data_IF_185886412508
#
_entry.id   IF_185886412508
#
_cell.length_a   1.000
_cell.length_b   1.000
_cell.length_c   1.000
_cell.angle_alpha   90.00
_cell.angle_beta   90.00
_cell.angle_gamma   90.00
#
_symmetry.space_group_name_H-M   'P 1'
#
loop_
_entity.id
_entity.type
_entity.pdbx_description
1 polymer ?
#
# COMPACT_ATOMS: atom_id res chain seq x y z
N UNK A 1 -55.62 5.28 -67.12
CA UNK A 1 -56.29 4.19 -65.54
C UNK A 1 -54.92 3.36 -65.52
N UNK A 2 -53.95 3.74 -64.50
CA UNK A 2 -52.98 3.01 -63.90
C UNK A 2 -52.85 2.91 -62.68
N UNK A 3 -53.10 1.82 -62.33
CA UNK A 3 -53.36 1.71 -60.50
C UNK A 3 -51.94 1.51 -59.79
N UNK A 4 -51.61 3.15 -58.97
CA UNK A 4 -50.84 3.59 -58.24
C UNK A 4 -50.31 2.33 -56.98
N UNK A 5 -49.66 1.62 -57.10
CA UNK A 5 -49.16 0.58 -55.81
C UNK A 5 -48.32 1.47 -54.75
N UNK A 6 -49.04 1.73 -53.78
CA UNK A 6 -48.56 1.86 -52.35
C UNK A 6 -47.80 0.67 -51.67
N UNK A 7 -46.24 1.28 -51.26
CA UNK A 7 -45.67 -0.06 -50.84
C UNK A 7 -45.95 0.77 -49.38
N UNK A 8 -46.45 0.09 -48.11
CA UNK A 8 -46.47 0.73 -46.90
C UNK A 8 -45.51 -0.61 -46.43
N UNK A 9 -43.83 0.89 -45.82
CA UNK A 9 -42.85 0.07 -45.14
C UNK A 9 -42.75 -0.10 -43.78
N UNK A 10 -43.31 -1.42 -43.47
CA UNK A 10 -43.41 -1.69 -41.70
C UNK A 10 -41.57 -1.36 -41.25
N UNK A 11 -41.77 -0.13 -40.61
CA UNK A 11 -40.33 -0.41 -39.47
C UNK A 11 -40.60 -1.02 -38.56
N UNK A 12 -40.24 -1.76 -38.29
CA UNK A 12 -39.73 -3.32 -36.98
C UNK A 12 -39.13 -2.43 -36.37
N UNK A 13 -39.36 -1.69 -35.08
CA UNK A 13 -38.25 -1.33 -33.96
C UNK A 13 -38.04 -2.52 -33.07
N UNK A 14 -36.88 -3.08 -33.64
CA UNK A 14 -36.28 -4.01 -32.58
C UNK A 14 -35.81 -3.47 -31.39
N UNK A 15 -36.69 -3.42 -30.25
CA UNK A 15 -36.35 -3.42 -28.90
C UNK A 15 -35.31 -4.22 -28.62
N UNK A 16 -33.86 -3.41 -28.93
CA UNK A 16 -32.93 -3.85 -28.20
C UNK A 16 -32.99 -3.95 -26.57
N UNK A 17 -33.08 -4.88 -25.72
CA UNK A 17 -33.43 -5.11 -24.42
C UNK A 17 -31.78 -5.35 -24.46
N UNK A 18 -31.35 -4.71 -23.53
CA UNK A 18 -30.06 -4.66 -22.75
C UNK A 18 -29.53 -5.92 -21.58
N UNK A 19 -29.21 -6.53 -21.76
CA UNK A 19 -29.34 -7.47 -20.62
C UNK A 19 -29.35 -7.59 -19.22
N UNK A 20 -30.18 -7.78 -18.46
CA UNK A 20 -29.86 -7.14 -16.90
C UNK A 20 -28.61 -7.22 -16.31
N UNK A 21 -27.65 -6.73 -16.05
CA UNK A 21 -26.57 -6.78 -15.03
C UNK A 21 -27.04 -7.81 -14.55
N UNK A 22 -26.24 -8.82 -14.62
CA UNK A 22 -26.04 -9.94 -13.28
C UNK A 22 -25.67 -8.99 -12.06
N UNK A 23 -26.71 -9.58 -11.01
CA UNK A 23 -26.79 -8.84 -9.55
C UNK A 23 -25.06 -8.67 -9.07
N UNK A 24 -24.56 -8.27 -8.79
CA UNK A 24 -23.36 -8.04 -8.48
C UNK A 24 -23.24 -9.22 -7.32
N UNK A 25 -22.29 -10.34 -7.36
CA UNK A 25 -22.23 -11.48 -6.41
C UNK A 25 -21.15 -10.79 -5.63
N UNK A 26 -21.50 -10.15 -4.41
CA UNK A 26 -21.06 -9.48 -3.14
C UNK A 26 -19.35 -10.86 -2.97
N UNK A 27 -18.74 -10.26 -3.22
CA UNK A 27 -17.43 -11.11 -2.86
C UNK A 27 -17.40 -11.78 -1.58
N UNK A 28 -17.37 -13.30 -1.32
CA UNK A 28 -17.08 -14.06 -0.08
C UNK A 28 -15.78 -13.08 0.69
N UNK A 29 -16.58 -13.33 1.93
CA UNK A 29 -15.29 -12.67 3.29
C UNK A 29 -14.22 -13.35 2.61
N UNK A 30 -12.94 -12.36 2.39
CA UNK A 30 -11.34 -12.64 2.44
C UNK A 30 -11.41 -13.51 4.03
N UNK A 31 -10.87 -14.83 3.68
CA UNK A 31 -10.90 -15.76 4.44
C UNK A 31 -9.77 -15.22 5.61
N UNK A 32 -10.31 -15.36 6.63
CA UNK A 32 -9.64 -14.61 7.86
C UNK A 32 -8.89 -15.77 8.10
N UNK A 33 -7.38 -15.00 8.32
CA UNK A 33 -6.42 -15.73 9.07
C UNK A 33 -6.84 -16.46 10.40
N UNK A 34 -6.48 -17.74 10.43
CA UNK A 34 -6.95 -18.04 11.53
C UNK A 34 -5.90 -17.77 12.88
N UNK A 35 -7.12 -17.32 14.25
CA UNK A 35 -6.18 -16.57 15.18
C UNK A 35 -5.54 -15.49 15.12
N UNK A 36 -5.73 -14.81 13.63
CA UNK A 36 -4.84 -13.21 13.36
C UNK A 36 -5.31 -11.90 14.60
N UNK A 37 -4.48 -11.87 15.24
CA UNK A 37 -4.23 -10.35 15.97
C UNK A 37 -4.70 -9.16 14.88
N UNK A 38 -5.03 -8.08 15.57
CA UNK A 38 -5.33 -7.27 14.41
C UNK A 38 -3.68 -5.92 15.06
N UNK A 39 -3.44 -5.83 14.27
CA UNK A 39 -1.94 -4.77 14.12
C UNK A 39 -2.59 -3.12 14.33
N UNK A 40 -2.54 -2.48 15.49
CA UNK A 40 -3.29 -1.09 15.24
C UNK A 40 -2.11 0.08 15.13
N UNK A 41 -2.65 1.22 14.39
CA UNK A 41 -1.21 2.35 14.16
C UNK A 41 -0.57 2.92 15.53
N UNK A 42 0.35 3.05 15.60
CA UNK A 42 1.22 3.66 16.45
C UNK A 42 1.34 4.79 16.21
N UNK A 43 1.52 5.75 17.12
CA UNK A 43 1.60 7.62 16.65
C UNK A 43 3.31 7.01 17.41
N UNK A 44 4.02 6.92 16.64
CA UNK A 44 5.37 7.66 16.55
C UNK A 44 5.78 8.47 15.73
N UNK A 45 5.71 9.83 16.34
CA UNK A 45 6.34 11.20 15.96
C UNK A 45 7.48 11.63 15.21
N UNK A 46 7.65 11.85 14.03
CA UNK A 46 8.99 12.29 13.41
C UNK A 46 9.72 13.08 14.41
N UNK A 47 10.78 12.38 15.03
CA UNK A 47 12.40 13.14 15.70
C UNK A 47 13.12 14.16 14.75
N UNK A 48 13.45 15.14 15.23
CA UNK A 48 15.13 15.50 15.24
C UNK A 48 16.24 14.64 14.96
N UNK A 49 17.03 14.74 14.17
CA UNK A 49 18.12 13.70 13.90
C UNK A 49 18.76 13.69 15.16
N UNK A 50 19.11 12.33 16.03
CA UNK A 50 19.80 11.97 16.99
C UNK A 50 21.15 11.78 16.87
N UNK A 51 21.48 11.49 15.85
CA UNK A 51 23.01 10.77 15.22
C UNK A 51 23.74 12.07 14.72
N UNK A 52 25.09 11.79 14.61
CA UNK A 52 26.09 12.65 13.91
C UNK A 52 25.81 11.90 12.38
N UNK A 53 25.73 12.49 11.16
CA UNK A 53 25.98 11.57 10.32
C UNK A 53 26.36 13.16 9.10
N UNK A 54 27.40 12.90 8.20
CA UNK A 54 28.06 13.22 7.40
C UNK A 54 27.52 13.03 5.67
N UNK A 55 26.99 11.63 5.68
CA UNK A 55 26.74 10.95 4.12
C UNK A 55 25.63 10.70 4.35
N UNK A 56 25.01 10.97 5.10
CA UNK A 56 23.27 10.28 4.98
C UNK A 56 22.23 11.70 4.94
N UNK A 57 21.21 11.34 3.87
CA UNK A 57 20.33 12.31 3.60
C UNK A 57 19.09 11.88 4.76
N UNK A 58 18.70 12.13 5.77
CA UNK A 58 17.65 11.24 6.38
C UNK A 58 16.35 12.18 6.62
N UNK A 59 15.36 11.12 6.40
CA UNK A 59 13.78 11.68 6.05
C UNK A 59 12.81 11.94 7.11
N UNK A 60 13.17 10.58 7.74
CA UNK A 60 12.32 10.26 8.88
C UNK A 60 13.39 9.48 9.89
N UNK A 61 12.83 9.86 11.12
CA UNK A 61 13.74 9.02 12.43
C UNK A 61 12.07 9.02 13.27
N UNK A 62 12.15 8.07 13.67
CA UNK A 62 11.29 7.15 14.68
C UNK A 62 11.73 6.34 15.68
N UNK A 63 11.28 7.11 17.26
CA UNK A 63 11.77 6.44 18.89
C UNK A 63 11.10 5.17 19.06
N UNK A 64 11.45 4.11 18.87
CA UNK A 64 10.44 2.34 19.16
C UNK A 64 10.01 2.19 20.51
N UNK A 65 9.09 1.54 20.94
CA UNK A 65 8.71 1.53 22.34
C UNK A 65 10.11 0.90 23.02
N UNK A 66 10.62 0.31 22.73
CA UNK A 66 11.99 -0.67 23.12
C UNK A 66 13.14 0.45 23.31
N UNK A 67 12.96 1.81 22.91
CA UNK A 67 14.70 2.18 23.16
C UNK A 67 15.29 2.26 21.71
N UNK A 68 14.61 1.80 20.94
CA UNK A 68 15.87 1.50 19.57
C UNK A 68 15.48 2.69 18.78
N UNK A 69 15.68 2.86 17.60
CA UNK A 69 15.64 4.17 16.33
C UNK A 69 15.12 3.27 15.30
N UNK A 70 14.01 3.80 14.67
CA UNK A 70 14.16 3.49 12.71
C UNK A 70 14.21 4.65 12.39
N UNK A 71 15.35 5.07 11.51
CA UNK A 71 15.08 6.10 10.33
C UNK A 71 15.35 5.22 8.98
N UNK A 72 14.39 6.12 7.88
CA UNK A 72 14.98 6.14 6.59
C UNK A 72 15.48 7.23 6.32
N UNK A 73 16.47 6.84 5.80
CA UNK A 73 17.49 7.24 4.91
C UNK A 73 18.39 6.92 3.70
N UNK A 74 18.92 7.75 2.77
CA UNK A 74 19.60 7.23 1.78
C UNK A 74 20.88 8.03 1.62
N UNK A 75 22.37 7.68 1.10
CA UNK A 75 23.93 8.10 0.95
C UNK A 75 22.97 9.60 0.10
N UNK A 76 24.19 10.36 0.41
CA UNK A 76 24.08 11.92 -0.22
C UNK A 76 25.06 11.07 -1.50
N UNK A 77 25.61 10.27 -1.89
CA UNK A 77 26.29 9.96 -3.38
C UNK A 77 25.43 8.90 -3.44
N UNK A 78 24.50 9.24 -4.89
CA UNK A 78 23.26 8.67 -5.33
C UNK A 78 23.83 7.51 -6.06
N UNK A 79 25.42 7.23 -6.18
CA UNK A 79 25.90 5.80 -6.80
C UNK A 79 26.02 4.91 -5.96
N UNK A 80 26.24 5.08 -4.51
CA UNK A 80 25.90 4.43 -3.61
C UNK A 80 24.66 3.89 -2.86
N UNK A 81 24.38 3.54 -1.59
CA UNK A 81 23.37 2.88 -1.10
C UNK A 81 22.00 3.56 -0.94
N UNK A 82 21.02 3.42 -1.77
CA UNK A 82 19.61 4.13 -2.15
C UNK A 82 18.83 3.74 -0.83
N UNK A 83 17.84 4.64 -0.70
CA UNK A 83 17.03 4.80 0.73
C UNK A 83 16.37 3.50 0.96
N UNK A 84 16.44 3.50 2.22
CA UNK A 84 16.23 2.33 2.94
C UNK A 84 16.08 2.68 4.61
N UNK A 85 15.53 1.61 5.57
CA UNK A 85 15.18 1.77 6.63
C UNK A 85 16.39 1.26 7.72
N UNK A 86 16.85 1.77 8.70
CA UNK A 86 18.02 1.52 9.54
C UNK A 86 17.42 1.12 11.33
N UNK A 87 17.81 0.10 11.80
CA UNK A 87 17.26 -0.04 12.89
C UNK A 87 18.29 0.49 13.79
N UNK A 88 18.36 1.15 15.21
CA UNK A 88 19.89 1.74 15.25
C UNK A 88 19.97 1.91 17.07
N UNK A 89 20.40 1.80 17.59
CA UNK A 89 20.56 2.45 19.17
C UNK A 89 21.38 3.31 18.65
N UNK A 90 21.41 5.11 19.55
CA UNK A 90 22.32 5.95 19.23
C UNK A 90 22.94 5.81 20.60
N UNK A 91 24.87 6.23 20.51
CA UNK A 91 25.43 6.21 21.56
C UNK A 91 25.58 7.47 21.94
N UNK A 92 26.31 7.29 23.05
CA UNK A 92 26.91 8.72 23.84
C UNK A 92 27.69 9.81 22.66
N UNK A 93 28.46 8.94 22.36
CA UNK A 93 29.44 10.32 20.90
C UNK A 93 28.42 10.35 19.84
N UNK A 94 27.33 10.63 19.73
CA UNK A 94 26.56 10.89 18.65
C UNK A 94 26.69 10.02 17.54
N UNK A 95 27.27 8.68 17.58
CA UNK A 95 27.28 7.46 16.37
C UNK A 95 26.19 6.97 16.63
N UNK A 96 25.91 5.86 15.95
CA UNK A 96 24.87 4.85 15.98
C UNK A 96 25.81 3.20 15.56
N UNK A 97 24.95 2.59 16.61
CA UNK A 97 25.36 0.99 16.54
C UNK A 97 23.76 0.67 15.79
N UNK A 98 24.53 0.21 14.20
CA UNK A 98 23.11 0.12 13.46
C UNK A 98 22.95 -1.77 13.46
N UNK A 99 21.94 -2.11 13.90
CA UNK A 99 21.07 -3.45 14.26
C UNK A 99 21.06 -4.03 13.28
N UNK A 100 20.17 -3.55 12.16
CA UNK A 100 19.61 -4.06 11.07
C UNK A 100 19.26 -2.97 10.12
N UNK A 101 18.91 -3.37 9.14
CA UNK A 101 19.05 -3.03 7.31
C UNK A 101 17.98 -3.53 6.32
N UNK A 102 16.84 -2.71 6.07
CA UNK A 102 15.98 -3.01 4.70
C UNK A 102 16.41 -2.87 3.79
N UNK A 103 15.49 -3.94 3.29
CA UNK A 103 15.75 -4.04 1.80
C UNK A 103 15.83 -2.59 0.48
N UNK A 104 16.53 -2.17 -0.05
CA UNK A 104 16.19 -0.62 -0.82
C UNK A 104 14.96 -0.49 -1.49
N UNK A 105 14.59 0.56 -1.38
CA UNK A 105 13.51 1.29 -1.75
C UNK A 105 13.49 1.84 -3.78
N UNK A 106 14.40 1.00 -4.35
CA UNK A 106 14.68 1.38 -5.66
C UNK A 106 14.92 2.38 -5.96
N UNK A 107 14.30 3.07 -6.84
CA UNK A 107 14.49 4.99 -7.29
C UNK A 107 13.57 5.94 -6.44
N UNK A 108 13.34 5.35 -5.27
CA UNK A 108 12.84 6.12 -4.58
C UNK A 108 13.10 7.52 -4.13
N UNK A 109 12.95 8.54 -3.76
CA UNK A 109 13.40 9.64 -3.35
C UNK A 109 13.00 9.84 -1.40
N UNK A 110 11.89 9.77 -1.25
CA UNK A 110 11.35 10.25 -0.08
C UNK A 110 10.33 8.62 0.53
N UNK A 111 10.80 8.31 1.83
CA UNK A 111 9.57 7.16 2.07
C UNK A 111 9.43 7.69 3.91
N UNK A 112 8.30 7.79 4.01
CA UNK A 112 7.25 7.57 4.91
C UNK A 112 6.66 6.62 5.54
N UNK A 113 7.51 6.48 6.87
CA UNK A 113 6.74 4.88 7.28
C UNK A 113 5.72 4.92 8.02
N UNK A 114 4.84 4.12 8.44
CA UNK A 114 3.81 4.06 9.18
C UNK A 114 3.71 2.57 10.25
N UNK A 115 3.59 2.78 11.29
CA UNK A 115 4.35 1.16 12.26
C UNK A 115 2.57 0.93 12.75
N UNK A 116 2.75 -0.41 13.00
CA UNK A 116 1.84 -1.14 12.96
C UNK A 116 2.34 -2.12 14.35
N UNK A 117 1.47 -2.15 15.46
CA UNK A 117 1.89 -3.57 16.32
C UNK A 117 0.14 -3.70 17.05
N UNK A 118 0.76 -4.95 17.41
CA UNK A 118 -0.48 -6.00 18.64
C UNK A 118 -0.24 -5.10 19.68
N UNK A 119 0.69 -4.33 20.47
CA UNK A 119 0.94 -4.42 21.80
C UNK A 119 2.11 -5.44 22.52
N UNK A 120 1.75 -6.61 21.66
CA UNK A 120 2.65 -7.74 22.25
C UNK A 120 4.16 -7.78 21.34
N UNK A 121 5.21 -7.25 22.00
CA UNK A 121 6.59 -7.28 21.30
C UNK A 121 6.87 -8.86 20.51
N UNK A 122 6.75 -9.98 21.17
CA UNK A 122 6.48 -11.05 20.46
C UNK A 122 6.06 -10.69 18.86
N UNK A 123 4.98 -10.43 18.75
CA UNK A 123 4.26 -10.24 17.14
C UNK A 123 5.24 -9.61 16.03
N UNK A 124 6.00 -8.59 16.94
CA UNK A 124 6.54 -7.83 15.83
C UNK A 124 6.43 -6.80 15.90
N UNK A 125 6.76 -5.68 14.72
CA UNK A 125 5.71 -4.22 14.03
C UNK A 125 5.63 -4.56 12.43
N UNK A 126 4.86 -4.30 11.64
CA UNK A 126 4.81 -4.26 10.67
C UNK A 126 4.89 -2.59 10.07
N UNK A 127 5.02 -2.49 9.36
CA UNK A 127 5.68 -1.14 9.09
C UNK A 127 4.78 -0.81 7.08
N UNK A 128 4.57 -0.15 7.15
CA UNK A 128 4.00 0.58 5.95
C UNK A 128 4.59 1.89 5.36
N UNK A 129 5.60 1.40 4.29
CA UNK A 129 6.66 2.54 3.79
C UNK A 129 6.29 2.83 2.85
N UNK A 130 5.70 4.53 2.62
CA UNK A 130 5.02 5.22 1.73
C UNK A 130 6.27 5.07 1.03
N UNK A 131 6.07 5.37 -0.63
CA UNK A 131 6.75 6.38 -1.52
C UNK A 131 6.30 7.08 -1.76
N UNK A 132 6.72 8.78 -2.38
CA UNK A 132 6.32 9.28 -3.40
C UNK A 132 6.72 10.94 -2.28
N UNK A 133 6.20 11.84 -2.70
CA UNK A 133 6.75 13.51 -2.39
C UNK A 133 5.27 14.06 -2.34
N UNK A 134 4.64 14.44 -3.18
CA UNK A 134 3.46 14.96 -3.57
C UNK A 134 2.71 14.29 -3.53
N UNK A 135 2.64 13.13 -4.32
CA UNK A 135 1.80 11.98 -4.34
C UNK A 135 2.18 10.54 -4.56
N UNK A 136 1.30 10.00 -3.42
CA UNK A 136 2.46 8.50 -3.35
C UNK A 136 1.75 7.82 -4.29
N UNK A 137 3.22 6.79 -4.89
CA UNK A 137 3.56 6.04 -5.36
C UNK A 137 3.07 4.26 -4.83
N UNK A 138 2.51 4.14 -3.80
CA UNK A 138 2.20 2.86 -3.08
C UNK A 138 3.16 2.31 -1.80
N UNK A 139 3.13 1.30 -1.17
CA UNK A 139 3.87 0.80 -0.12
C UNK A 139 4.73 -0.04 -0.62
N UNK A 140 6.11 -0.01 0.77
CA UNK A 140 6.71 -1.25 0.93
C UNK A 140 6.35 -1.54 1.97
N UNK A 141 5.96 -2.83 2.37
CA UNK A 141 5.66 -3.50 3.45
C UNK A 141 7.10 -4.59 4.44
N UNK A 142 7.36 -3.93 5.48
CA UNK A 142 8.21 -4.49 5.80
C UNK A 142 7.47 -5.43 7.36
N UNK A 143 8.36 -6.51 7.71
CA UNK A 143 8.17 -7.16 9.22
C UNK A 143 9.39 -6.79 9.89
N UNK A 144 9.23 -6.04 11.06
CA UNK A 144 10.57 -5.78 12.09
C UNK A 144 10.07 -7.07 13.15
N UNK A 145 10.95 -7.82 12.98
CA UNK A 145 10.87 -8.44 14.18
C UNK A 145 12.11 -9.27 14.33
N UNK A 146 12.62 -9.85 16.06
CA UNK A 146 13.90 -10.35 16.41
C UNK A 146 14.94 -9.22 15.85
N UNK A 147 14.62 -7.82 15.80
CA UNK A 147 15.58 -7.06 15.45
C UNK A 147 16.24 -7.35 13.84
N UNK A 148 15.53 -7.84 13.02
CA UNK A 148 15.42 -8.09 11.79
C UNK A 148 14.12 -7.21 10.73
N UNK A 149 14.50 -6.65 9.60
CA UNK A 149 13.14 -6.43 8.70
C UNK A 149 13.37 -7.42 7.75
N UNK A 150 12.11 -7.88 7.92
CA UNK A 150 11.62 -8.69 6.50
C UNK A 150 10.93 -7.94 5.84
N UNK A 151 11.24 -7.88 4.00
CA UNK A 151 10.65 -7.76 3.42
C UNK A 151 9.50 -8.71 2.91
N UNK A 152 7.91 -7.89 2.99
CA UNK A 152 6.88 -8.91 2.83
C UNK A 152 6.23 -8.52 1.31
N UNK A 153 6.90 -7.42 0.64
CA UNK A 153 6.36 -7.02 -0.96
C UNK A 153 5.54 -5.72 -0.63
N UNK A 154 5.01 -5.94 -1.73
CA UNK A 154 4.12 -4.06 -2.14
C UNK A 154 2.85 -4.30 -2.20
N UNK A 155 2.09 -3.34 -1.61
CA UNK A 155 0.84 -2.27 -2.12
C UNK A 155 0.73 -1.25 -2.56
N UNK A 156 0.43 -1.62 -3.57
CA UNK A 156 0.43 -1.26 -5.13
C UNK A 156 -0.50 0.20 -5.21
N UNK A 157 -1.19 0.70 -4.49
CA UNK A 157 -2.57 1.68 -3.67
C UNK A 157 -2.24 2.85 -3.04
N UNK A 158 -2.77 3.77 -3.63
CA UNK A 158 -3.41 5.34 -2.15
C UNK A 158 -4.13 5.24 -2.05
N UNK A 159 -3.87 6.28 -1.23
CA UNK A 159 -5.52 6.95 -0.70
C UNK A 159 -6.12 8.16 -1.73
N UNK A 160 -7.13 8.07 -2.01
CA UNK A 160 -7.69 9.49 -2.72
C UNK A 160 -8.12 10.54 -2.00
N UNK A 161 -7.40 11.87 -1.87
CA UNK A 161 -7.71 12.87 -1.01
C UNK A 161 -8.28 14.06 -2.05
N UNK A 162 -9.38 14.50 -1.94
CA UNK A 162 -9.79 15.52 -2.41
C UNK A 162 -9.09 17.27 -1.72
N UNK A 163 -8.59 18.03 -2.23
CA UNK A 163 -8.14 18.99 -2.03
C UNK A 163 -8.46 20.00 -2.61
N UNK A 164 -9.32 21.28 -1.63
CA UNK A 164 -9.81 22.42 -2.51
C UNK A 164 -8.52 23.53 -1.88
N UNK A 165 -7.96 24.30 -3.08
CA UNK A 165 -6.69 25.53 -3.00
C UNK A 165 -7.26 26.46 -4.03
N UNK A 166 -7.19 27.43 -3.30
CA UNK A 166 -8.22 28.75 -3.97
C UNK A 166 -9.11 28.14 -4.60
N UNK A 167 -9.86 28.70 -6.04
CA UNK A 167 -11.14 27.86 -6.56
C UNK A 167 -11.30 27.08 -7.19
N UNK A 168 -10.23 26.19 -6.84
CA UNK A 168 -9.69 24.84 -7.54
C UNK A 168 -10.20 23.78 -6.96
N UNK A 169 -10.43 22.78 -7.49
CA UNK A 169 -10.31 21.26 -6.59
C UNK A 169 -10.10 20.55 -7.64
N UNK A 170 -8.75 19.62 -6.88
CA UNK A 170 -7.52 18.65 -7.47
C UNK A 170 -7.57 17.35 -6.64
N UNK A 171 -7.44 16.04 -6.95
CA UNK A 171 -7.21 14.93 -6.84
C UNK A 171 -5.65 14.49 -6.40
N UNK A 172 -5.59 14.25 -5.13
CA UNK A 172 -3.88 13.51 -5.01
C UNK A 172 -4.29 11.86 -4.37
N UNK A 173 -2.88 11.81 -4.90
CA UNK A 173 -3.10 10.68 -3.84
C UNK A 173 -2.07 10.40 -2.75
N UNK A 174 -2.53 9.93 -2.29
CA UNK A 174 -1.87 9.85 -0.53
C UNK A 174 -1.65 8.92 0.23
N UNK A 175 -1.05 8.75 1.07
CA UNK A 175 -0.31 7.66 2.16
C UNK A 175 -2.05 6.70 2.58
N UNK A 176 -1.50 4.86 1.59
CA UNK A 176 -2.99 4.33 2.11
C UNK A 176 -2.49 4.31 3.60
N UNK A 177 -1.43 4.06 4.08
CA UNK A 177 -1.46 3.05 5.56
C UNK A 177 -2.40 3.47 6.40
N UNK A 178 -2.48 5.27 6.81
CA UNK A 178 -3.83 5.54 7.70
C UNK A 178 -5.28 5.09 7.79
N UNK A 179 -5.50 4.33 6.59
CA UNK A 179 -6.85 3.43 6.06
C UNK A 179 -6.89 2.21 6.01
N UNK A 180 -5.49 1.69 6.45
CA UNK A 180 -4.66 0.10 6.25
C UNK A 180 -5.27 -0.74 7.68
N UNK A 181 -6.32 -1.49 7.50
CA UNK A 181 -6.12 -2.25 8.26
C UNK A 181 -5.39 -3.47 8.38
N UNK A 182 -4.50 -3.65 9.78
CA UNK A 182 -3.02 -5.32 9.35
C UNK A 182 -4.02 -5.55 10.13
N UNK A 183 -4.00 -7.09 9.52
CA UNK A 183 -4.26 -8.58 10.56
C UNK A 183 -3.22 -9.22 10.46
N UNK A 184 -2.99 -10.46 11.58
CA UNK A 184 -1.57 -11.13 11.53
C UNK A 184 -1.75 -12.29 12.26
N UNK A 185 -1.34 -13.31 11.46
CA UNK A 185 -0.89 -14.79 12.45
C UNK A 185 -0.07 -15.45 11.95
N UNK A 186 1.28 -16.10 12.55
CA UNK A 186 2.30 -16.89 12.63
C UNK A 186 3.13 -16.50 11.15
N UNK A 187 3.30 -14.64 11.20
CA UNK A 187 4.25 -14.74 10.21
C UNK A 187 3.39 -14.31 8.86
N UNK A 188 1.89 -14.59 8.70
CA UNK A 188 0.91 -14.51 7.34
C UNK A 188 0.09 -13.24 7.79
N UNK A 189 0.42 -12.43 7.00
CA UNK A 189 -0.68 -10.72 7.30
C UNK A 189 -1.25 -10.49 5.82
N UNK A 190 -2.85 -9.98 6.41
CA UNK A 190 -3.97 -9.75 5.57
C UNK A 190 -4.04 -8.00 5.46
N UNK A 191 -4.01 -7.70 4.76
CA UNK A 191 -4.05 -5.85 4.05
C UNK A 191 -5.32 -5.62 3.79
N UNK A 192 -6.40 -5.17 4.25
CA UNK A 192 -7.71 -4.55 3.96
C UNK A 192 -7.58 -2.83 4.09
N UNK A 193 -8.69 -2.03 2.96
CA UNK A 193 -8.67 -1.02 3.14
C UNK A 193 -10.05 -0.66 4.04
N UNK A 194 -10.11 0.81 4.33
CA UNK A 194 -11.56 1.37 5.04
C UNK A 194 -11.60 2.41 4.08
N UNK A 195 -12.72 2.83 3.87
CA UNK A 195 -13.49 3.82 2.97
C UNK A 195 -14.05 3.67 1.70
N UNK A 196 -14.23 4.43 0.78
CA UNK A 196 -15.44 3.98 -0.31
C UNK A 196 -15.03 3.35 -1.23
N UNK A 197 -13.88 3.58 -1.33
CA UNK A 197 -13.04 3.84 -2.77
C UNK A 197 -11.26 3.90 -2.61
N UNK A 198 -10.15 2.94 -2.65
CA UNK A 198 -8.96 3.36 -3.14
C UNK A 198 -8.34 3.17 -4.99
N UNK A 199 -7.09 3.69 -5.00
CA UNK A 199 -6.32 3.79 -6.43
C UNK A 199 -5.17 2.55 -6.11
N UNK A 200 -5.64 1.81 -7.45
CA UNK A 200 -5.06 0.80 -7.54
C UNK A 200 -3.98 1.03 -8.45
N UNK A 201 -2.72 1.05 -8.65
CA UNK A 201 -2.27 1.50 -9.82
C UNK A 201 -2.03 0.26 -10.98
N UNK A 202 -1.72 -0.60 -10.27
CA UNK A 202 -1.63 -1.82 -11.45
C UNK A 202 -2.32 -3.16 -10.56
N UNK A 203 -3.29 -3.67 -11.56
CA UNK A 203 -4.11 -4.81 -11.02
C UNK A 203 -3.61 -6.08 -11.33
N UNK A 204 -2.20 -6.23 -12.21
CA UNK A 204 -1.61 -7.39 -12.68
C UNK A 204 -2.08 -8.05 -13.57
N UNK A 205 -3.01 -7.82 -14.31
CA UNK A 205 -3.67 -8.48 -15.35
C UNK A 205 -4.02 -7.28 -16.87
N UNK A 206 -3.02 -6.54 -16.16
CA UNK A 206 -2.92 -5.27 -17.95
C UNK A 206 -3.45 -3.92 -17.62
N UNK A 207 -4.42 -4.12 -16.63
CA UNK A 207 -5.25 -2.75 -15.90
C UNK A 207 -4.60 -1.65 -15.16
N UNK A 208 -4.21 -0.41 -15.25
CA UNK A 208 -3.37 0.25 -14.77
C UNK A 208 -3.97 1.51 -14.14
N UNK A 209 -4.00 1.94 -12.96
CA UNK A 209 -4.81 3.64 -12.59
C UNK A 209 -6.58 3.47 -12.27
N UNK A 210 -6.66 2.24 -11.61
CA UNK A 210 -7.96 1.57 -11.25
C UNK A 210 -8.81 2.07 -10.45
N UNK A 211 -9.80 3.19 -9.73
CA UNK A 211 -10.46 3.04 -8.90
C UNK A 211 -11.36 1.80 -8.30
N UNK A 212 -11.17 1.11 -7.20
CA UNK A 212 -11.95 -0.19 -6.49
C UNK A 212 -12.26 -0.06 -5.23
N UNK A 213 -13.44 -0.14 -4.95
CA UNK A 213 -14.11 0.35 -3.71
C UNK A 213 -13.53 -0.90 -2.42
N UNK A 214 -13.01 -0.41 -1.51
CA UNK A 214 -12.13 -0.17 -0.71
C UNK A 214 -11.96 -1.96 -0.11
N UNK A 215 -13.20 -2.42 -0.09
CA UNK A 215 -14.15 -3.84 0.17
C UNK A 215 -13.81 -5.01 -0.71
N UNK A 216 -13.48 -4.53 -1.55
CA UNK A 216 -13.57 -5.43 -2.66
C UNK A 216 -11.17 -5.66 -3.40
N UNK A 217 -10.58 -5.10 -2.38
CA UNK A 217 -9.56 -5.00 -2.47
C UNK A 217 -8.90 -5.41 -1.00
N UNK A 218 -8.04 -6.45 -1.51
CA UNK A 218 -6.78 -6.62 -0.04
C UNK A 218 -5.19 -7.46 -0.54
N UNK A 219 -4.48 -7.09 0.30
CA UNK A 219 -3.26 -7.95 -0.56
C UNK A 219 -2.61 -9.09 1.10
N UNK A 220 -2.77 -10.23 0.69
CA UNK A 220 -2.48 -11.33 1.56
C UNK A 220 -1.50 -11.58 1.72
N UNK A 221 -0.23 -11.78 2.93
CA UNK A 221 0.89 -12.37 2.64
C UNK A 221 0.84 -13.91 3.22
N UNK A 222 1.12 -14.59 2.68
CA UNK A 222 1.17 -16.26 3.27
C UNK A 222 2.40 -16.53 3.66
N UNK A 223 3.57 -15.94 4.76
CA UNK A 223 4.95 -16.33 4.91
C UNK A 223 5.99 -16.46 3.92
N UNK A 224 5.25 -16.14 2.71
CA UNK A 224 6.38 -16.22 1.46
C UNK A 224 6.23 -15.31 0.25
N UNK A 225 5.31 -15.19 0.02
CA UNK A 225 4.75 -13.77 -1.28
C UNK A 225 3.52 -12.83 -0.60
N UNK A 226 3.80 -11.73 -1.15
CA UNK A 226 2.51 -10.62 -0.93
C UNK A 226 1.62 -11.33 -2.45
N UNK A 227 0.17 -11.55 -2.32
CA UNK A 227 -0.72 -11.44 -3.17
C UNK A 227 -1.85 -10.95 -3.27
N UNK A 228 -2.24 -10.15 -4.24
CA UNK A 228 -3.56 -8.89 -4.51
C UNK A 228 -4.38 -9.97 -4.60
N UNK A 229 -5.34 -9.23 -4.22
CA UNK A 229 -6.65 -9.73 -4.18
C UNK A 229 -7.78 -8.46 -4.12
N UNK A 230 -8.20 -9.29 -5.86
CA UNK A 230 -9.83 -8.22 -6.45
C UNK A 230 -10.97 -8.75 -6.43
N UNK A 231 -12.27 -8.24 -6.12
CA UNK A 231 -13.33 -9.15 -5.77
C UNK A 231 -13.38 -10.22 -5.37
N UNK A 232 -12.17 -10.91 -4.52
CA UNK A 232 -12.60 -12.26 -3.96
C UNK A 232 -11.59 -12.85 -5.05
N UNK A 233 -10.69 -12.40 -5.63
CA UNK A 233 -9.84 -13.36 -6.75
C UNK A 233 -8.65 -13.28 -6.57
N UNK A 234 -8.02 -13.91 -6.71
CA UNK A 234 -6.73 -13.60 -6.33
C UNK A 234 -6.02 -13.35 -7.82
N UNK A 235 -4.71 -11.88 -7.90
CA UNK A 235 -4.02 -11.50 -9.29
C UNK A 235 -2.83 -12.10 -8.94
N UNK A 236 -2.71 -12.42 -9.86
CA UNK A 236 -0.92 -13.24 -10.09
C UNK A 236 -0.20 -12.35 -11.58
N UNK A 237 0.56 -11.80 -11.30
CA UNK A 237 1.56 -11.21 -12.44
C UNK A 237 1.36 -11.92 -13.94
N UNK A 238 1.03 -11.44 -15.42
CA UNK A 238 1.28 -12.17 -15.73
C UNK A 238 2.67 -12.75 -16.42
N UNK A 239 2.47 -13.87 -16.95
CA UNK A 239 3.78 -14.68 -17.09
C UNK A 239 4.72 -13.66 -18.04
N UNK A 240 5.87 -13.32 -17.29
CA UNK A 240 6.84 -12.45 -18.30
C UNK A 240 7.09 -12.98 -19.80
N UNK A 241 6.18 -12.81 -20.93
CA UNK A 241 6.60 -13.28 -22.25
C UNK A 241 7.93 -13.18 -22.78
#
# INVERSE_FOLDING_TARGET
MRPTHLLAATIILAACSSPEPEPHKVPGPVDLLPGAKEFHVLDLPNQEDNIRHDTLLVQTTHHLPDGRYVMAARNKDDSREGLRLFLYTPQPDSSAAVIAISAPAYDSYTMLPTFYATGDTADGMVILANFGERDSWGQKVFWLKNRQFRDLGWLDVAHREWRAVDDSTFQRLTNIAPFTQVKGSGGSFLFTFMGDSVHLFDDLEGHLDRMIPAQDLAYRYDGQRMTLVVEGRERLPASPL
#
